data_IF_201951263012
#
_entry.id   IF_201951263012
#
_cell.length_a   1.000
_cell.length_b   1.000
_cell.length_c   1.000
_cell.angle_alpha   90.00
_cell.angle_beta   90.00
_cell.angle_gamma   90.00
#
_symmetry.space_group_name_H-M   'P 1'
#
loop_
_entity.id
_entity.type
_entity.pdbx_description
1 polymer ?
#
# COMPACT_ATOMS: atom_id res chain seq x y z
N UNK A 1 20.75 17.99 -4.45
CA UNK A 1 20.08 17.34 -3.36
C UNK A 1 18.75 16.78 -3.93
N UNK A 2 18.96 15.66 -3.73
CA UNK A 2 18.17 14.63 -4.14
C UNK A 2 16.44 14.41 -4.09
N UNK A 3 15.68 14.75 -4.75
CA UNK A 3 13.99 14.77 -4.90
C UNK A 3 13.61 13.39 -4.11
N UNK A 4 14.25 12.56 -3.37
CA UNK A 4 14.06 11.70 -3.18
C UNK A 4 13.88 11.10 -1.41
N UNK A 5 13.00 11.12 -0.64
CA UNK A 5 13.55 11.11 0.99
C UNK A 5 14.61 9.51 1.01
N UNK A 6 13.97 8.92 -0.07
CA UNK A 6 15.31 8.04 0.25
C UNK A 6 15.65 7.78 -1.58
N UNK A 7 17.28 6.62 -1.31
CA UNK A 7 17.09 6.72 -2.80
C UNK A 7 17.40 5.45 -3.19
N UNK A 8 16.06 5.35 -4.34
CA UNK A 8 16.29 3.72 -4.41
C UNK A 8 16.90 2.30 -4.86
N UNK A 9 18.46 3.24 -5.34
CA UNK A 9 19.46 2.40 -5.57
C UNK A 9 20.00 1.41 -4.47
N UNK A 10 20.05 2.24 -3.69
CA UNK A 10 20.56 2.14 -2.31
C UNK A 10 19.71 1.09 -1.09
N UNK A 11 18.50 1.01 -1.16
CA UNK A 11 17.09 0.09 -0.91
C UNK A 11 17.65 -1.57 -2.31
N UNK A 12 17.80 -1.02 -3.36
CA UNK A 12 17.53 -2.45 -4.34
C UNK A 12 18.86 -3.38 -3.79
N UNK A 13 20.50 -2.56 -3.55
CA UNK A 13 21.34 -3.01 -3.61
C UNK A 13 21.62 -3.91 -2.21
N UNK A 14 20.83 -3.20 -1.01
CA UNK A 14 20.88 -3.82 0.14
C UNK A 14 19.92 -5.36 0.24
N UNK A 15 19.02 -5.35 -0.43
CA UNK A 15 18.16 -6.38 -0.78
C UNK A 15 18.91 -7.00 -1.37
N UNK A 16 19.22 -7.37 -2.39
CA UNK A 16 20.29 -7.97 -3.37
C UNK A 16 21.73 -8.55 -2.30
N UNK A 17 22.35 -7.78 -1.90
CA UNK A 17 23.74 -8.31 -0.56
C UNK A 17 22.28 -10.09 0.20
N UNK A 18 21.26 -9.42 0.55
CA UNK A 18 20.49 -10.75 1.12
C UNK A 18 19.92 -11.44 0.65
N UNK A 19 19.94 -11.35 -0.73
CA UNK A 19 19.43 -12.37 -1.53
C UNK A 19 17.83 -12.61 -1.38
N UNK A 20 17.39 -11.12 -1.25
CA UNK A 20 15.94 -11.29 -0.94
C UNK A 20 15.10 -10.16 -2.23
N UNK A 21 15.81 -10.19 -2.77
CA UNK A 21 14.80 -8.86 -3.50
C UNK A 21 13.83 -8.84 -4.29
N UNK A 22 13.18 -9.96 -4.67
CA UNK A 22 11.26 -10.63 -5.24
C UNK A 22 10.88 -10.15 -3.79
N UNK A 23 10.70 -11.19 -3.17
CA UNK A 23 9.99 -10.85 -1.83
C UNK A 23 9.54 -9.82 -0.92
N UNK A 24 10.92 -8.80 -0.86
CA UNK A 24 11.19 -7.62 -0.06
C UNK A 24 10.49 -6.49 -1.61
N UNK A 25 10.44 -6.51 -2.52
CA UNK A 25 9.79 -5.73 -3.61
C UNK A 25 7.93 -6.04 -3.40
N UNK A 26 7.49 -7.62 -3.33
CA UNK A 26 5.92 -7.69 -2.90
C UNK A 26 5.89 -7.01 -1.59
N UNK A 27 6.68 -7.24 -0.49
CA UNK A 27 6.17 -6.73 0.93
C UNK A 27 5.96 -5.23 1.01
N UNK A 28 7.25 -4.50 0.26
CA UNK A 28 6.34 -3.38 -0.02
C UNK A 28 6.07 -2.45 -0.30
N UNK A 29 5.50 -3.54 -1.16
CA UNK A 29 4.02 -3.19 -2.58
C UNK A 29 2.86 -3.00 -1.77
N UNK A 30 2.53 -4.41 -0.80
CA UNK A 30 1.87 -4.43 -0.11
C UNK A 30 1.59 -3.39 0.99
N UNK A 31 2.97 -2.70 1.86
CA UNK A 31 3.03 -1.83 2.76
C UNK A 31 2.49 -0.92 2.28
N UNK A 32 3.11 -0.44 0.93
CA UNK A 32 2.68 1.28 0.30
C UNK A 32 1.17 0.98 0.03
N UNK A 33 0.26 0.15 -0.41
CA UNK A 33 -1.09 -0.13 0.11
C UNK A 33 -1.60 0.17 1.56
N UNK A 34 -1.19 -0.92 2.49
CA UNK A 34 -1.60 0.12 3.95
C UNK A 34 -1.40 1.28 4.22
N UNK A 35 -0.51 1.99 4.33
CA UNK A 35 -0.19 3.07 4.26
C UNK A 35 -0.86 4.33 3.18
N UNK A 36 -1.05 3.84 1.93
CA UNK A 36 -1.93 4.58 1.12
C UNK A 36 -3.30 4.64 1.90
N UNK A 37 -4.09 3.34 2.18
CA UNK A 37 -5.51 3.43 3.04
C UNK A 37 -5.28 4.13 4.61
N UNK A 38 -4.26 4.02 5.45
CA UNK A 38 -4.22 4.61 6.63
C UNK A 38 -4.16 6.56 6.21
N UNK A 39 -3.68 6.70 5.39
CA UNK A 39 -3.16 8.58 5.11
C UNK A 39 -4.59 8.66 4.59
N UNK A 40 -5.93 7.90 3.96
CA UNK A 40 -7.19 8.26 3.49
C UNK A 40 -7.97 8.18 5.29
N UNK A 41 -8.02 7.44 5.31
CA UNK A 41 -8.38 7.40 6.97
C UNK A 41 -8.26 8.22 7.93
N UNK A 42 -6.65 8.80 8.05
CA UNK A 42 -6.64 9.79 8.99
C UNK A 42 -7.33 11.19 8.34
N UNK A 43 -7.20 11.16 6.68
CA UNK A 43 -7.70 12.34 6.53
C UNK A 43 -8.91 12.58 6.89
N UNK A 44 -10.06 11.84 6.41
CA UNK A 44 -11.17 11.64 6.82
C UNK A 44 -11.53 11.86 8.19
N UNK A 45 -11.16 11.22 8.99
CA UNK A 45 -10.94 11.45 10.58
C UNK A 45 -11.08 12.70 10.99
N UNK A 46 -9.88 13.07 10.79
CA UNK A 46 -9.62 14.72 10.74
C UNK A 46 -10.37 15.77 10.14
N UNK A 47 -11.36 15.68 8.88
CA UNK A 47 -12.00 16.02 8.44
C UNK A 47 -13.11 16.27 9.29
N UNK A 48 -13.84 14.54 9.34
CA UNK A 48 -14.90 14.25 10.49
C UNK A 48 -15.02 15.35 11.78
N UNK A 49 -13.66 15.21 12.15
CA UNK A 49 -13.62 15.99 13.64
C UNK A 49 -14.39 17.61 13.85
N UNK A 50 -13.86 18.01 12.70
CA UNK A 50 -14.47 19.30 12.28
C UNK A 50 -15.23 19.71 11.81
N UNK A 51 -16.31 18.98 11.50
CA UNK A 51 -17.89 18.44 11.44
C UNK A 51 -18.64 18.07 12.80
N UNK A 52 -17.81 18.09 13.31
CA UNK A 52 -18.67 17.29 15.11
C UNK A 52 -18.81 18.29 15.90
N UNK A 53 -18.77 19.83 16.00
CA UNK A 53 -19.20 20.81 16.69
C UNK A 53 -20.93 21.02 15.69
N UNK A 54 -21.96 20.80 16.01
CA UNK A 54 -22.98 21.61 15.59
C UNK A 54 -23.04 22.16 16.86
N UNK A 55 -22.43 23.35 17.28
CA UNK A 55 -23.47 24.40 17.78
C UNK A 55 -24.66 25.05 17.04
N UNK A 56 -25.11 25.26 18.43
CA UNK A 56 -26.86 25.81 18.20
C UNK A 56 -27.10 26.91 18.00
N UNK A 57 -25.95 27.63 16.87
CA UNK A 57 -26.47 29.29 16.50
C UNK A 57 -26.91 29.32 15.15
N UNK A 58 -28.15 29.56 14.93
CA UNK A 58 -29.16 29.25 13.66
C UNK A 58 -28.84 30.07 12.50
N UNK A 59 -29.05 29.68 11.67
CA UNK A 59 -29.59 29.90 10.36
C UNK A 59 -28.79 31.51 9.35
N UNK A 60 -28.02 31.97 9.94
CA UNK A 60 -27.29 33.19 9.31
C UNK A 60 -25.96 33.38 9.64
N UNK A 61 -25.21 32.39 10.38
CA UNK A 61 -24.26 31.36 9.92
C UNK A 61 -23.53 30.61 9.08
N UNK A 62 -24.96 29.84 8.82
CA UNK A 62 -24.85 29.00 7.29
C UNK A 62 -23.49 29.43 6.29
N UNK A 63 -23.31 30.49 6.16
CA UNK A 63 -22.83 31.24 5.16
C UNK A 63 -21.29 31.70 5.40
N UNK A 64 -21.20 32.14 6.61
CA UNK A 64 -19.98 32.57 7.45
C UNK A 64 -18.57 31.08 8.08
N UNK A 65 -19.60 30.25 8.86
CA UNK A 65 -19.11 29.43 9.40
C UNK A 65 -18.84 27.92 8.23
N UNK A 66 -19.64 27.97 7.10
CA UNK A 66 -19.22 27.34 5.91
C UNK A 66 -18.01 27.45 5.22
N UNK A 67 -17.58 29.08 5.10
CA UNK A 67 -16.52 29.58 4.42
C UNK A 67 -14.69 28.84 5.26
N UNK A 68 -15.31 29.65 6.51
CA UNK A 68 -14.10 28.84 7.67
C UNK A 68 -14.44 27.78 7.33
N UNK A 69 -14.91 26.56 7.76
CA UNK A 69 -15.23 25.04 7.80
C UNK A 69 -14.42 24.64 6.07
N UNK A 70 -14.75 25.11 5.40
CA UNK A 70 -13.79 24.72 3.90
C UNK A 70 -12.45 25.12 3.73
N UNK A 71 -12.16 26.90 4.57
CA UNK A 71 -10.62 27.08 4.72
C UNK A 71 -9.80 25.73 4.91
N UNK A 72 -10.52 25.56 7.00
CA UNK A 72 -9.80 24.38 7.58
C UNK A 72 -9.97 22.98 6.95
N UNK A 73 -10.71 22.64 5.67
CA UNK A 73 -10.99 21.64 5.23
C UNK A 73 -9.93 21.40 3.85
N UNK A 74 -9.93 22.78 3.16
CA UNK A 74 -8.82 22.93 2.39
C UNK A 74 -7.51 22.87 3.16
N UNK A 75 -7.12 23.92 4.28
CA UNK A 75 -5.69 23.25 5.15
C UNK A 75 -5.31 21.90 5.14
N UNK A 76 -6.43 21.33 5.66
CA UNK A 76 -6.14 19.78 5.95
C UNK A 76 -5.40 19.19 4.55
N UNK A 77 -6.55 19.53 3.69
CA UNK A 77 -6.10 18.75 2.56
C UNK A 77 -4.66 19.07 1.99
N UNK A 78 -4.41 20.86 2.37
CA UNK A 78 -3.04 20.65 1.53
C UNK A 78 -1.59 20.52 2.55
N UNK A 79 -1.87 20.31 4.31
CA UNK A 79 -1.42 19.38 4.84
C UNK A 79 -1.04 17.89 4.36
N UNK A 80 -1.89 17.13 4.07
CA UNK A 80 -1.68 15.69 3.66
C UNK A 80 -1.37 15.58 1.78
N UNK A 81 -1.51 16.62 1.12
CA UNK A 81 -0.87 16.82 -0.06
C UNK A 81 0.84 17.00 0.16
N UNK A 82 1.49 17.21 1.00
CA UNK A 82 3.25 17.09 1.37
C UNK A 82 3.38 16.42 1.78
N UNK A 83 2.81 14.76 2.59
CA UNK A 83 3.26 13.80 2.58
C UNK A 83 3.40 13.00 1.56
N UNK A 84 4.92 12.53 1.49
CA UNK A 84 5.19 11.79 0.32
C UNK A 84 4.25 10.24 -0.15
N UNK A 85 4.79 9.91 -1.39
CA UNK A 85 3.84 9.04 -1.86
C UNK A 85 4.27 7.84 -0.71
N UNK A 86 3.00 6.59 -0.72
CA UNK A 86 3.21 5.95 0.51
C UNK A 86 3.94 4.91 -0.15
N UNK A 87 4.79 4.43 -1.35
CA UNK A 87 5.62 4.09 -1.89
C UNK A 87 7.24 4.03 -1.54
N UNK A 88 7.50 5.66 -1.30
CA UNK A 88 8.69 5.74 -1.01
C UNK A 88 8.28 5.85 0.61
N UNK A 89 7.64 6.10 1.41
CA UNK A 89 7.38 5.50 2.58
C UNK A 89 7.65 4.46 3.59
N UNK A 90 6.92 3.35 2.50
CA UNK A 90 7.46 1.89 2.44
C UNK A 90 8.59 1.54 1.89
N UNK A 91 9.50 2.34 1.35
CA UNK A 91 10.79 1.87 1.20
C UNK A 91 11.58 2.52 2.00
N UNK A 92 11.33 3.69 2.66
CA UNK A 92 12.02 3.84 3.93
C UNK A 92 12.25 2.98 5.15
N UNK A 93 10.61 2.68 5.04
CA UNK A 93 10.26 1.60 6.38
C UNK A 93 11.66 0.35 6.25
N UNK A 94 11.46 -0.05 4.88
CA UNK A 94 12.39 -1.24 4.52
C UNK A 94 13.88 -0.85 5.40
N UNK A 95 14.16 0.37 4.37
CA UNK A 95 15.75 0.51 4.58
C UNK A 95 15.98 0.73 5.90
N UNK A 96 15.53 1.46 6.99
CA UNK A 96 15.23 1.11 7.95
C UNK A 96 15.13 -0.24 8.84
N UNK A 97 15.18 -1.47 8.40
CA UNK A 97 15.03 -2.29 9.11
C UNK A 97 13.51 -2.71 9.53
N UNK A 98 12.40 -1.88 9.57
CA UNK A 98 11.21 -1.53 10.37
C UNK A 98 10.22 -2.99 9.68
N UNK A 99 10.59 -3.43 8.50
CA UNK A 99 9.53 -4.47 7.71
C UNK A 99 10.38 -5.47 7.47
N UNK A 100 9.80 -6.99 8.51
CA UNK A 100 9.94 -7.74 7.93
C UNK A 100 8.53 -8.94 7.25
N UNK A 101 9.52 -9.67 6.22
CA UNK A 101 7.93 -11.02 5.82
C UNK A 101 8.17 -12.17 6.02
N UNK A 102 7.15 -12.34 6.31
CA UNK A 102 7.60 -14.03 6.41
C UNK A 102 6.85 -15.05 5.40
N UNK A 103 7.26 -15.94 4.45
CA UNK A 103 6.18 -16.43 3.72
C UNK A 103 6.00 -18.04 4.89
N UNK A 104 4.22 -17.94 4.64
CA UNK A 104 3.93 -18.99 5.08
C UNK A 104 4.31 -20.37 4.29
N UNK A 105 4.71 -21.25 5.10
CA UNK A 105 4.85 -22.48 4.29
C UNK A 105 3.64 -22.99 3.67
N UNK A 106 3.69 -22.65 3.02
CA UNK A 106 2.27 -23.61 2.14
C UNK A 106 2.25 -25.30 2.72
N UNK A 107 1.04 -25.72 3.41
CA UNK A 107 0.88 -26.68 3.09
C UNK A 107 0.85 -27.59 2.17
N UNK A 108 2.29 -28.57 1.99
CA UNK A 108 2.08 -29.28 0.69
C UNK A 108 0.52 -29.90 0.77
N UNK A 109 0.49 -29.26 -0.94
CA UNK A 109 -0.50 -29.56 -1.46
C UNK A 109 -0.22 -31.28 -1.75
N UNK A 110 -0.73 -32.13 -1.33
CA UNK A 110 -0.53 -33.53 -1.01
C UNK A 110 -0.49 -33.82 -2.87
N UNK A 111 0.86 -34.42 -3.22
CA UNK A 111 1.48 -34.82 -4.71
C UNK A 111 -0.45 -35.40 -5.14
N UNK A 112 -0.91 -34.78 -6.51
CA UNK A 112 -1.55 -35.51 -7.27
C UNK A 112 -1.00 -36.89 -7.49
N UNK A 113 -1.71 -37.76 -7.08
CA UNK A 113 -1.37 -39.28 -7.44
C UNK A 113 -1.52 -39.28 -8.84
N UNK A 114 0.03 -39.56 -9.65
CA UNK A 114 -0.08 -39.25 -10.89
C UNK A 114 -0.80 -39.86 -11.67
N UNK A 115 -1.72 -38.94 -12.30
CA UNK A 115 -2.97 -39.36 -13.50
C UNK A 115 -2.35 -40.19 -14.61
N UNK A 116 -2.13 -41.38 -14.67
CA UNK A 116 -1.34 -42.29 -16.04
C UNK A 116 -2.30 -41.89 -16.88
N UNK A 117 -1.40 -41.43 -17.81
CA UNK A 117 -1.74 -41.24 -18.91
C UNK A 117 -2.19 -42.56 -19.75
N UNK A 118 -3.83 -42.67 -20.42
CA UNK A 118 -3.73 -43.49 -21.64
C UNK A 118 -3.04 -43.64 -22.43
N UNK A 119 -2.73 -44.63 -23.12
CA UNK A 119 -1.11 -44.41 -23.45
C UNK A 119 -2.06 -44.46 -25.33
N UNK A 120 -1.58 -43.49 -26.03
CA UNK A 120 -1.80 -43.01 -27.22
C UNK A 120 -1.77 -44.07 -28.48
N UNK A 121 -3.00 -43.90 -28.62
CA UNK A 121 -3.58 -45.02 -29.34
C UNK A 121 -2.71 -44.47 -30.86
N UNK A 122 -2.16 -45.06 -31.10
CA UNK A 122 -0.25 -44.84 -32.54
C UNK A 122 -1.51 -45.49 -33.84
N UNK A 123 -2.02 -44.38 -34.54
CA UNK A 123 -3.12 -44.54 -35.76
C UNK A 123 -1.31 -45.33 -36.37
N UNK A 124 -2.29 -46.38 -37.05
CA UNK A 124 -0.83 -47.39 -38.02
C UNK A 124 -1.34 -46.84 -39.24
N UNK A 125 -0.52 -46.30 -39.85
CA UNK A 125 -0.48 -46.30 -41.08
C UNK A 125 0.36 -47.56 -42.24
N UNK A 126 -1.14 -48.04 -42.29
CA UNK A 126 -0.70 -48.40 -43.64
C UNK A 126 -1.89 -49.33 -44.36
N UNK A 127 -1.98 -49.22 -45.47
CA UNK A 127 -1.76 -49.13 -46.66
C UNK A 127 -2.87 -48.51 -48.15
#
# INVERSE_FOLDING_TARGET
>A
MGTYIVNPAEVRMREDERGTLYPAIVCMGMRANDLAVQIRQKLEERIADLIGEPGDDGDVAYGVASRRLQEEQLRIALEFEQIPKPTFLAMKERYEGKLEYRIPETPETPAEPAVTLPPKRSGRTTR
#
